data_IF_226903425267
#
_entry.id   IF_226903425267
#
_cell.length_a   1.000
_cell.length_b   1.000
_cell.length_c   1.000
_cell.angle_alpha   90.00
_cell.angle_beta   90.00
_cell.angle_gamma   90.00
#
_symmetry.space_group_name_H-M   'P 1'
#
loop_
_entity.id
_entity.type
_entity.pdbx_description
1 polymer ?
#
# COMPACT_ATOMS: atom_id res chain seq x y z
N UNK A 1 -4.20 -7.14 -14.76
CA UNK A 1 -3.76 -5.90 -14.07
C UNK A 1 -3.84 -4.82 -14.37
N UNK A 2 -4.50 -3.94 -13.34
CA UNK A 2 -4.82 -2.13 -13.76
C UNK A 2 -3.36 -1.83 -14.08
N UNK A 3 -3.66 -1.52 -15.79
CA UNK A 3 -2.46 -0.10 -15.58
C UNK A 3 -2.07 1.42 -15.56
N UNK A 4 -3.11 1.91 -14.79
CA UNK A 4 -3.18 3.15 -14.47
C UNK A 4 -2.15 3.13 -13.15
N UNK A 5 -1.57 4.27 -12.77
CA UNK A 5 -1.21 4.79 -11.46
C UNK A 5 -2.47 4.87 -10.66
N UNK A 6 -1.88 4.56 -9.28
CA UNK A 6 -2.36 4.63 -8.23
C UNK A 6 -1.96 6.43 -7.39
N UNK A 7 -3.04 6.90 -6.84
CA UNK A 7 -2.74 7.77 -5.88
C UNK A 7 -1.91 7.61 -4.91
N UNK A 8 -0.67 8.58 -4.47
CA UNK A 8 -0.05 8.13 -3.51
C UNK A 8 -0.89 8.91 -2.17
N UNK A 9 -0.95 10.02 -2.57
CA UNK A 9 -1.59 10.87 -1.50
C UNK A 9 -3.18 9.94 -0.79
N UNK A 10 -3.88 9.41 -1.90
CA UNK A 10 -5.14 8.62 -1.47
C UNK A 10 -4.71 7.32 -0.40
N UNK A 11 -3.81 6.80 -0.77
CA UNK A 11 -3.21 5.68 0.17
C UNK A 11 -2.76 6.37 1.10
N UNK A 12 -1.54 7.49 1.38
CA UNK A 12 -1.66 7.95 2.76
C UNK A 12 -2.71 8.36 3.31
N UNK A 13 -4.01 9.00 2.76
CA UNK A 13 -5.05 9.03 3.48
C UNK A 13 -5.84 8.18 4.06
N UNK A 14 -6.01 6.96 3.41
CA UNK A 14 -6.74 5.41 3.74
C UNK A 14 -6.01 4.87 4.93
N UNK A 15 -4.33 5.02 4.93
CA UNK A 15 -4.11 4.10 5.85
C UNK A 15 -3.34 5.28 6.71
N UNK A 16 -3.82 6.47 7.15
CA UNK A 16 -3.46 7.42 8.02
C UNK A 16 -5.06 7.50 9.04
N UNK A 17 -6.07 7.09 8.16
CA UNK A 17 -7.43 7.05 8.89
C UNK A 17 -7.91 5.83 9.22
N UNK A 18 -7.47 4.93 8.29
CA UNK A 18 -7.94 3.59 8.62
C UNK A 18 -6.81 2.75 8.67
N UNK A 19 -5.49 2.88 9.65
CA UNK A 19 -4.84 2.09 9.49
C UNK A 19 -4.20 0.97 8.77
N UNK A 20 -4.54 -0.24 9.03
CA UNK A 20 -4.27 -1.38 8.05
C UNK A 20 -4.94 -1.26 7.24
N UNK A 21 -6.58 -1.17 7.30
CA UNK A 21 -7.81 -1.34 6.66
C UNK A 21 -7.24 -0.74 5.29
N UNK A 22 -6.46 0.52 5.52
CA UNK A 22 -6.19 1.91 4.15
C UNK A 22 -5.12 0.72 3.49
N UNK A 23 -4.52 0.29 4.07
CA UNK A 23 -3.70 -0.63 3.26
C UNK A 23 -4.00 -1.35 2.04
N UNK A 24 -5.01 -1.64 2.16
CA UNK A 24 -5.90 -2.53 1.33
C UNK A 24 -6.42 -1.50 0.04
N UNK A 25 -5.89 -0.60 -0.15
CA UNK A 25 -6.20 0.08 -1.25
C UNK A 25 -4.46 0.26 -2.42
N UNK A 26 -3.82 0.00 -1.24
CA UNK A 26 -2.69 -0.05 -2.27
C UNK A 26 -1.95 -1.96 -2.15
N UNK A 27 -2.08 -2.71 -1.15
CA UNK A 27 -1.49 -4.03 -1.11
C UNK A 27 -2.91 -4.70 -0.22
N UNK A 28 -3.49 -5.61 -1.19
CA UNK A 28 -4.16 -6.71 -0.53
C UNK A 28 -3.34 -7.79 0.24
N UNK A 29 -2.36 -8.19 0.12
CA UNK A 29 -1.33 -8.92 1.03
C UNK A 29 -0.41 -8.29 2.37
N UNK A 30 -0.23 -7.35 2.10
CA UNK A 30 0.06 -6.36 3.59
C UNK A 30 -1.05 -6.08 3.99
N UNK A 31 -1.96 -5.29 3.37
CA UNK A 31 -3.39 -5.36 4.20
C UNK A 31 -3.90 -6.72 5.17
N UNK A 32 -3.51 -7.90 4.61
CA UNK A 32 -4.50 -8.80 5.36
C UNK A 32 -3.43 -9.14 6.32
N UNK A 33 -1.86 -9.32 6.04
CA UNK A 33 -0.80 -9.60 7.02
C UNK A 33 -1.07 -8.29 8.67
N UNK A 34 -0.84 -7.20 8.19
CA UNK A 34 -0.86 -6.24 8.83
C UNK A 34 -2.28 -6.55 10.13
N UNK A 35 -3.27 -6.39 9.24
CA UNK A 35 -4.29 -6.90 9.78
C UNK A 35 -4.53 -7.48 11.13
N UNK A 36 -4.08 -8.91 10.29
CA UNK A 36 -3.72 -10.12 11.52
C UNK A 36 -3.02 -9.76 12.68
N UNK A 37 -1.79 -9.19 12.15
CA UNK A 37 -1.06 -8.54 13.77
C UNK A 37 -1.45 -7.62 13.85
N UNK A 38 -2.36 -6.63 13.46
CA UNK A 38 -3.31 -5.42 14.86
C UNK A 38 -4.04 -6.33 15.30
N UNK A 39 -5.12 -7.02 15.08
CA UNK A 39 -5.79 -7.90 16.08
C UNK A 39 -5.29 -9.12 16.90
N UNK A 40 -3.90 -9.35 16.59
CA UNK A 40 -3.26 -10.55 17.67
C UNK A 40 -2.68 -9.78 18.62
N UNK A 41 -2.21 -8.21 18.35
CA UNK A 41 -1.64 -7.35 19.13
C UNK A 41 -2.61 -6.51 20.07
N UNK A 42 -3.71 -6.51 19.49
CA UNK A 42 -4.93 -5.57 20.13
C UNK A 42 -4.98 -5.96 22.04
N UNK A 43 -4.50 -6.87 22.47
CA UNK A 43 -3.93 -7.23 23.83
C UNK A 43 -3.59 -5.43 24.79
N UNK A 44 -2.76 -4.71 23.90
CA UNK A 44 -2.22 -3.59 24.24
C UNK A 44 -2.88 -2.54 23.31
N UNK A 45 -2.56 -1.35 23.81
CA UNK A 45 -2.66 -0.75 22.37
C UNK A 45 -1.59 -0.09 22.14
N UNK A 46 -0.28 -0.30 22.37
CA UNK A 46 1.16 -0.18 21.54
C UNK A 46 0.93 -1.56 20.45
N UNK A 47 0.52 -2.68 19.97
CA UNK A 47 0.71 -3.35 18.94
C UNK A 47 -0.41 -2.44 17.47
N UNK A 48 -1.74 -2.31 18.08
CA UNK A 48 -2.61 -1.29 16.64
C UNK A 48 -1.13 -0.09 16.15
N UNK A 49 -0.97 0.58 17.46
CA UNK A 49 -0.05 2.23 17.10
C UNK A 49 1.03 1.63 16.08
N UNK A 50 1.57 0.70 16.13
CA UNK A 50 3.13 0.14 16.04
C UNK A 50 2.42 -0.15 14.46
N UNK A 51 1.32 -0.72 14.37
CA UNK A 51 0.50 -1.42 12.94
C UNK A 51 0.46 -0.30 12.38
N UNK A 52 -0.04 0.58 12.72
CA UNK A 52 -0.68 1.71 11.86
C UNK A 52 0.44 2.53 11.26
N UNK A 53 1.59 3.33 12.21
CA UNK A 53 2.63 3.81 11.62
C UNK A 53 3.62 3.05 10.40
N UNK A 54 3.55 1.38 10.80
CA UNK A 54 3.80 0.38 9.63
C UNK A 54 2.95 0.68 8.59
N UNK A 55 1.58 0.42 8.56
CA UNK A 55 0.75 0.60 7.49
C UNK A 55 1.10 1.78 6.27
N UNK A 56 0.92 3.20 7.41
CA UNK A 56 1.55 4.31 6.54
C UNK A 56 2.66 3.85 4.89
N UNK A 57 3.82 3.58 6.29
CA UNK A 57 4.89 3.34 5.39
C UNK A 57 5.21 2.04 4.28
N UNK A 58 4.49 1.33 4.45
CA UNK A 58 3.92 0.34 3.26
C UNK A 58 3.62 0.37 2.45
N UNK A 59 2.38 1.62 2.89
CA UNK A 59 1.68 1.94 1.91
C UNK A 59 1.65 2.85 0.94
N UNK A 60 2.83 3.32 1.09
CA UNK A 60 3.39 4.69 0.25
C UNK A 60 4.44 3.98 -0.48
N UNK A 61 5.00 2.75 0.00
CA UNK A 61 5.93 2.25 -0.41
C UNK A 61 5.81 1.27 -1.65
N UNK A 62 4.60 0.84 -1.37
CA UNK A 62 3.77 -0.70 -2.03
C UNK A 62 2.88 0.31 -3.46
N UNK A 63 2.30 1.79 -2.73
CA UNK A 63 1.93 2.59 -4.44
C UNK A 63 3.17 3.49 -5.40
N UNK A 64 4.66 3.70 -4.63
CA UNK A 64 5.51 3.75 -5.35
C UNK A 64 5.88 2.42 -6.32
N UNK A 65 6.10 1.49 -5.68
CA UNK A 65 6.51 0.32 -6.62
C UNK A 65 5.36 -0.07 -7.37
N UNK A 66 4.29 0.22 -7.58
CA UNK A 66 3.22 -0.17 -8.18
C UNK A 66 3.29 0.85 -9.56
N UNK A 67 3.93 2.34 -9.05
CA UNK A 67 3.37 2.69 -10.08
C UNK A 67 4.92 3.11 -11.03
N UNK A 68 6.04 2.80 -10.43
CA UNK A 68 7.32 2.52 -11.22
C UNK A 68 7.41 1.60 -11.88
N UNK A 69 6.42 0.24 -11.99
CA UNK A 69 6.69 -0.81 -12.57
C UNK A 69 4.96 -0.37 -14.04
N UNK A 70 4.30 0.84 -13.44
CA UNK A 70 3.63 0.93 -14.29
C UNK A 70 4.74 1.42 -16.05
N UNK A 71 4.75 2.39 -15.07
CA UNK A 71 5.90 3.71 -16.08
C UNK A 71 6.94 2.52 -16.76
N UNK A 72 7.97 1.95 -16.10
CA UNK A 72 8.55 0.45 -17.03
C UNK A 72 7.83 -0.05 -18.38
N UNK A 73 6.48 -0.67 -17.79
CA UNK A 73 6.05 -1.73 -18.48
C UNK A 73 5.26 -0.56 -20.14
N UNK A 74 4.77 0.92 -19.58
CA UNK A 74 4.57 1.95 -20.25
C UNK A 74 5.69 2.19 -21.57
N UNK A 75 7.10 2.47 -21.07
CA UNK A 75 8.26 2.60 -21.62
C UNK A 75 8.54 1.36 -22.47
N UNK A 76 8.44 0.51 -21.97
CA UNK A 76 8.76 -1.21 -23.04
C UNK A 76 7.83 -1.18 -24.33
N UNK A 77 6.69 -1.16 -23.71
CA UNK A 77 5.74 -1.03 -25.27
C UNK A 77 5.79 -0.23 -26.29
N UNK A 78 5.94 1.40 -25.48
CA UNK A 78 6.28 2.56 -26.35
C UNK A 78 7.76 2.21 -26.81
N UNK A 79 8.96 1.25 -26.74
CA UNK A 79 10.27 0.98 -27.30
C UNK A 79 9.68 -0.28 -28.23
N UNK A 80 8.80 -0.80 -28.23
CA UNK A 80 8.73 -2.13 -29.00
C UNK A 80 7.69 -1.87 -30.38
N UNK A 81 6.85 -0.90 -30.04
CA UNK A 81 5.98 0.15 -31.04
C UNK A 81 6.94 0.97 -31.82
N UNK A 82 7.87 1.07 -31.70
CA UNK A 82 8.88 2.28 -32.19
C UNK A 82 10.17 1.78 -33.24
#
# INVERSE_FOLDING_TARGET
>A
MNLNEKSRLTSFLLTLLFGPLGLFYSSLAGGIVLLVVAVLSAGTIIGPVICWILAIAIGDHCTYKHNKNITEIKNLVSKNNA
#
